data_IF_276787662246
#
_entry.id   IF_276787662246
#
_cell.length_a   1.000
_cell.length_b   1.000
_cell.length_c   1.000
_cell.angle_alpha   90.00
_cell.angle_beta   90.00
_cell.angle_gamma   90.00
#
_symmetry.space_group_name_H-M   'P 1'
#
loop_
_entity.id
_entity.type
_entity.pdbx_description
1 polymer ?
#
# COMPACT_ATOMS: atom_id res chain seq x y z
N UNK A 1 -15.83 16.45 -23.29
CA UNK A 1 -16.14 15.55 -22.58
C UNK A 1 -15.20 15.33 -22.02
N UNK A 2 -15.37 15.01 -20.03
CA UNK A 2 -14.43 14.80 -19.35
C UNK A 2 -14.91 13.45 -19.08
N UNK A 3 -14.58 12.22 -19.54
CA UNK A 3 -14.53 10.96 -19.35
C UNK A 3 -13.56 10.58 -17.77
N UNK A 4 -14.81 11.06 -16.59
CA UNK A 4 -14.64 10.38 -15.07
C UNK A 4 -15.13 9.20 -14.88
N UNK A 5 -14.14 8.07 -15.50
CA UNK A 5 -13.95 7.14 -15.11
C UNK A 5 -13.06 7.01 -13.75
N UNK A 6 -13.91 6.97 -12.58
CA UNK A 6 -14.18 6.80 -11.40
C UNK A 6 -13.34 5.25 -11.41
N UNK A 7 -12.12 5.16 -10.92
CA UNK A 7 -10.75 3.87 -10.99
C UNK A 7 -11.96 3.39 -9.98
N UNK A 8 -12.41 2.04 -10.41
CA UNK A 8 -12.83 1.08 -9.16
C UNK A 8 -11.70 0.48 -8.77
N UNK A 9 -10.96 1.14 -7.95
CA UNK A 9 -9.89 -0.39 -7.36
C UNK A 9 -10.51 -1.34 -6.80
N UNK A 10 -10.98 -1.93 -8.14
CA UNK A 10 -10.84 -3.91 -7.38
C UNK A 10 -9.44 -3.98 -7.68
N UNK A 11 -8.80 -4.64 -6.94
CA UNK A 11 -7.31 -5.11 -7.49
C UNK A 11 -7.69 -6.45 -7.80
N UNK A 12 -8.26 -6.57 -8.76
CA UNK A 12 -8.55 -7.72 -9.83
C UNK A 12 -6.84 -8.17 -10.12
N UNK A 13 -6.40 -9.08 -9.00
CA UNK A 13 -5.44 -10.04 -9.45
C UNK A 13 -4.55 -9.79 -10.80
N UNK A 14 -2.83 -9.77 -10.67
CA UNK A 14 -2.18 -10.11 -11.59
C UNK A 14 -2.55 -11.40 -12.30
N UNK A 15 -3.85 -11.27 -12.96
CA UNK A 15 -3.97 -12.05 -14.06
C UNK A 15 -2.95 -12.54 -15.04
N UNK A 16 -1.84 -11.72 -15.09
CA UNK A 16 -0.98 -11.80 -16.37
C UNK A 16 0.05 -9.96 -16.04
N UNK A 17 1.52 -10.27 -16.11
CA UNK A 17 2.01 -11.28 -15.69
C UNK A 17 2.66 -11.19 -14.02
N UNK A 18 3.45 -12.13 -13.72
CA UNK A 18 3.97 -12.01 -12.25
C UNK A 18 4.98 -10.81 -11.80
N UNK A 19 4.62 -9.56 -12.83
CA UNK A 19 5.85 -8.54 -12.75
C UNK A 19 5.01 -7.57 -13.66
N UNK A 20 3.84 -6.68 -13.35
CA UNK A 20 3.94 -5.20 -14.09
C UNK A 20 4.72 -4.66 -13.43
N UNK A 21 5.03 -3.09 -14.38
CA UNK A 21 5.75 -1.99 -14.13
C UNK A 21 4.76 -1.18 -14.48
N UNK A 22 4.63 -0.21 -14.17
CA UNK A 22 4.00 1.07 -14.35
C UNK A 22 5.14 2.32 -13.94
N UNK A 23 5.40 3.26 -14.57
CA UNK A 23 5.24 4.74 -14.46
C UNK A 23 4.32 6.24 -14.19
N UNK A 24 3.72 6.65 -13.08
CA UNK A 24 2.54 7.56 -12.75
C UNK A 24 3.70 8.88 -12.54
N UNK A 25 3.21 9.79 -13.17
CA UNK A 25 3.74 11.29 -12.56
C UNK A 25 1.87 11.88 -12.02
N UNK A 26 1.80 12.26 -11.02
CA UNK A 26 0.65 13.31 -10.54
C UNK A 26 0.96 14.73 -10.15
N UNK A 27 -0.05 15.51 -11.09
CA UNK A 27 0.44 16.82 -11.15
C UNK A 27 -0.41 17.76 -10.18
N UNK A 28 -1.79 17.02 -9.54
CA UNK A 28 -2.64 17.64 -8.89
C UNK A 28 -2.92 16.62 -7.79
N UNK A 29 -3.10 17.19 -6.54
CA UNK A 29 -3.51 16.46 -5.55
C UNK A 29 -4.55 14.88 -6.19
N UNK A 30 -4.17 14.08 -6.30
CA UNK A 30 -4.84 13.10 -6.60
C UNK A 30 -5.76 11.86 -5.49
N UNK A 31 -6.82 11.47 -5.06
CA UNK A 31 -7.74 10.87 -4.46
C UNK A 31 -7.81 9.25 -4.19
N UNK A 32 -6.39 8.98 -3.93
CA UNK A 32 -5.99 7.66 -4.02
C UNK A 32 -6.58 7.10 -2.72
N UNK A 33 -7.82 6.21 -2.20
CA UNK A 33 -8.60 5.91 -1.55
C UNK A 33 -7.74 4.53 -0.99
N UNK A 34 -7.26 4.39 0.43
CA UNK A 34 -6.66 3.98 1.36
C UNK A 34 -7.39 2.49 0.86
N UNK A 35 -6.25 1.58 0.22
CA UNK A 35 -6.31 0.29 -0.12
C UNK A 35 -5.02 -0.91 0.30
N UNK A 36 -5.47 -2.05 0.01
CA UNK A 36 -4.47 -3.03 -0.25
C UNK A 36 -4.65 -3.93 -1.28
N UNK A 37 -3.72 -4.75 -1.25
CA UNK A 37 -3.81 -5.50 -2.66
C UNK A 37 -2.96 -6.98 -2.26
N UNK A 38 -3.13 -8.03 -2.67
CA UNK A 38 -2.06 -9.56 -2.74
C UNK A 38 -0.88 -9.45 -3.42
N UNK A 39 -0.39 -8.55 -3.63
CA UNK A 39 0.93 -8.23 -4.13
C UNK A 39 2.02 -7.87 -4.05
N UNK A 40 3.43 -7.91 -3.91
CA UNK A 40 3.90 -6.97 -3.25
C UNK A 40 4.56 -5.77 -4.47
N UNK A 41 4.44 -4.17 -4.11
CA UNK A 41 5.00 -3.41 -4.31
C UNK A 41 6.31 -3.13 -4.33
N UNK A 42 6.75 -2.21 -5.04
CA UNK A 42 8.05 -1.96 -4.92
C UNK A 42 7.83 -0.15 -5.21
N UNK A 43 7.99 0.92 -5.08
CA UNK A 43 7.47 1.96 -5.41
C UNK A 43 9.39 2.86 -5.71
N UNK A 44 9.23 3.52 -6.55
CA UNK A 44 10.70 3.89 -6.35
C UNK A 44 10.31 5.73 -6.86
N UNK A 45 10.73 6.75 -5.91
CA UNK A 45 10.14 8.19 -6.34
C UNK A 45 11.64 8.18 -6.63
N UNK A 46 10.70 8.99 -8.43
CA UNK A 46 11.80 9.16 -9.42
C UNK A 46 12.01 10.84 -8.90
N UNK A 47 11.06 11.37 -9.12
CA UNK A 47 11.05 12.79 -8.69
C UNK A 47 9.78 13.53 -7.53
N UNK A 48 10.12 14.71 -6.71
CA UNK A 48 9.07 15.44 -6.12
C UNK A 48 8.66 15.09 -4.42
N UNK A 49 8.06 15.43 -3.83
CA UNK A 49 7.83 15.43 -2.12
C UNK A 49 6.38 14.60 -2.00
N UNK A 50 6.10 14.29 -1.27
CA UNK A 50 4.74 13.25 -0.74
C UNK A 50 5.23 12.71 0.73
N UNK A 51 4.03 12.67 1.44
CA UNK A 51 3.44 11.89 2.71
C UNK A 51 2.77 10.46 2.11
N UNK A 52 3.78 9.54 2.31
CA UNK A 52 2.77 8.07 2.01
C UNK A 52 2.38 7.17 3.40
N UNK A 53 1.18 6.99 3.86
CA UNK A 53 1.12 6.28 4.81
C UNK A 53 0.62 4.82 4.08
N UNK A 54 1.38 4.15 5.13
CA UNK A 54 1.52 2.28 5.40
C UNK A 54 1.51 1.55 6.85
N UNK A 55 0.27 0.96 6.07
CA UNK A 55 -0.37 0.34 7.93
C UNK A 55 -0.49 1.76 8.81
N UNK A 56 -0.10 1.51 9.38
CA UNK A 56 -0.33 2.65 10.61
C UNK A 56 0.76 3.50 10.86
N UNK A 57 1.59 3.88 10.14
CA UNK A 57 2.88 4.88 9.43
C UNK A 57 2.50 5.46 8.61
N UNK A 58 2.76 6.84 8.61
CA UNK A 58 2.94 7.47 8.03
C UNK A 58 4.74 8.09 7.31
N UNK A 59 5.32 8.08 6.18
CA UNK A 59 6.26 8.23 5.55
C UNK A 59 6.49 9.66 4.82
N UNK A 60 7.77 10.47 5.05
CA UNK A 60 8.30 11.26 4.43
C UNK A 60 9.20 10.74 3.12
N UNK A 61 8.55 10.59 1.49
CA UNK A 61 8.79 10.44 0.51
C UNK A 61 9.46 11.31 0.36
N UNK A 62 11.05 11.19 -0.48
CA UNK A 62 11.56 12.27 -1.31
C UNK A 62 12.42 11.47 -2.64
N UNK A 63 12.54 12.43 -3.75
CA UNK A 63 13.66 11.67 -4.73
C UNK A 63 14.37 10.69 -4.28
N UNK A 64 14.44 9.98 -5.14
CA UNK A 64 15.46 8.48 -4.79
C UNK A 64 15.12 7.81 -3.79
N UNK A 65 13.94 7.76 -2.90
CA UNK A 65 13.25 6.81 -1.86
C UNK A 65 12.92 6.24 -2.57
N UNK A 66 13.38 4.49 -1.97
CA UNK A 66 11.98 3.62 -2.60
C UNK A 66 11.45 2.79 -1.08
N UNK A 67 10.11 2.68 -1.85
CA UNK A 67 9.02 1.98 -0.40
C UNK A 67 8.75 0.77 -1.27
N UNK A 68 8.68 -0.11 0.05
CA UNK A 68 8.12 -1.60 0.02
C UNK A 68 6.93 -1.85 0.83
N UNK A 69 6.15 -2.15 -0.01
CA UNK A 69 4.87 -2.38 0.31
C UNK A 69 4.33 -3.64 0.08
N UNK A 70 4.08 -4.90 1.35
CA UNK A 70 3.68 -6.37 1.34
C UNK A 70 2.71 -6.70 1.12
N UNK A 71 2.05 -7.84 0.61
CA UNK A 71 0.93 -8.28 0.80
C UNK A 71 -0.08 -8.39 1.63
N UNK A 72 -1.33 -7.40 1.51
CA UNK A 72 -2.38 -7.19 2.75
C UNK A 72 -1.89 -5.49 3.49
N UNK A 73 -0.71 -4.59 3.08
CA UNK A 73 -0.37 -3.83 4.02
C UNK A 73 -1.70 -2.78 3.53
N UNK A 74 -2.11 -2.38 4.28
CA UNK A 74 -2.82 -1.00 3.59
C UNK A 74 -2.11 0.49 3.73
N UNK A 75 -2.45 1.08 2.34
CA UNK A 75 -1.16 2.24 1.99
C UNK A 75 -2.43 3.30 0.92
N UNK A 76 -1.21 4.59 0.96
CA UNK A 76 -1.84 5.51 0.44
C UNK A 76 -1.20 6.14 0.02
N UNK A 77 -0.71 6.91 -0.63
CA UNK A 77 0.05 8.79 -0.74
C UNK A 77 -0.79 9.78 -0.38
N UNK A 78 -0.87 10.52 0.47
CA UNK A 78 -1.47 11.72 0.92
C UNK A 78 -0.78 13.20 0.34
N UNK A 79 -1.46 13.34 -0.68
CA UNK A 79 -1.40 14.94 -1.55
C UNK A 79 -1.80 15.91 -0.49
N UNK A 80 -1.22 16.64 -0.31
CA UNK A 80 -1.51 18.08 0.25
C UNK A 80 -2.13 18.88 -0.67
N UNK A 81 -3.01 19.98 -0.08
CA UNK A 81 -4.29 20.88 -0.78
C UNK A 81 -2.58 21.78 -2.05
N UNK A 82 -1.35 21.91 -1.86
CA UNK A 82 -0.41 22.30 -2.81
C UNK A 82 0.48 21.74 -3.33
N UNK A 83 0.59 20.74 -4.21
CA UNK A 83 1.47 20.42 -4.59
C UNK A 83 2.73 21.14 -5.11
N UNK A 84 3.96 21.76 -4.30
CA UNK A 84 4.67 22.50 -5.15
C UNK A 84 5.71 22.36 -6.45
N UNK A 85 5.42 20.67 -6.37
CA UNK A 85 6.03 20.26 -7.43
C UNK A 85 5.33 18.41 -8.06
N UNK A 86 5.70 18.09 -9.41
CA UNK A 86 4.91 16.74 -9.75
C UNK A 86 5.49 16.05 -8.76
N UNK A 87 5.09 14.76 -8.43
CA UNK A 87 4.95 13.40 -7.78
C UNK A 87 5.16 12.45 -9.27
N UNK A 88 6.64 12.47 -9.15
CA UNK A 88 6.61 11.16 -10.01
C UNK A 88 7.38 9.85 -9.41
N UNK A 89 6.98 9.00 -10.40
CA UNK A 89 7.00 7.53 -9.37
C UNK A 89 7.33 5.96 -10.53
N UNK A 90 8.35 4.94 -9.90
CA UNK A 90 8.34 3.75 -10.57
C UNK A 90 7.37 2.62 -9.87
N UNK A 91 6.59 2.64 -10.10
CA UNK A 91 5.74 0.83 -9.40
C UNK A 91 5.86 -0.29 -9.85
N UNK A 92 6.47 -1.36 -9.53
CA UNK A 92 6.81 -2.77 -9.71
C UNK A 92 6.18 -3.39 -8.96
N UNK A 93 5.34 -4.12 -9.16
CA UNK A 93 4.55 -5.34 -8.88
C UNK A 93 4.42 -6.46 -9.51
N UNK A 94 4.99 -7.20 -7.72
CA UNK A 94 5.25 -8.95 -8.07
C UNK A 94 4.07 -9.95 -7.13
N UNK A 95 4.13 -10.49 -8.37
CA UNK A 95 3.32 -11.82 -7.58
C UNK A 95 3.69 -12.32 -6.29
N UNK A 96 3.44 -12.80 -5.11
CA UNK A 96 3.83 -13.36 -3.79
C UNK A 96 4.50 -15.12 -4.39
N UNK A 97 4.39 -15.24 -5.40
CA UNK A 97 4.88 -16.58 -5.99
C UNK A 97 5.84 -16.34 -6.61
N UNK A 98 6.31 -15.19 -7.17
CA UNK A 98 7.10 -14.88 -8.07
C UNK A 98 8.44 -14.52 -6.92
N UNK A 99 8.09 -13.87 -5.75
CA UNK A 99 9.12 -13.01 -4.65
C UNK A 99 9.28 -14.66 -4.12
N UNK A 100 8.37 -15.32 -3.78
CA UNK A 100 8.88 -16.83 -3.04
C UNK A 100 10.07 -17.49 -4.09
N UNK A 101 9.96 -17.41 -5.32
CA UNK A 101 10.93 -18.35 -5.85
C UNK A 101 12.12 -17.26 -6.12
N UNK A 102 12.31 -16.46 -6.26
CA UNK A 102 13.64 -15.68 -5.96
C UNK A 102 14.32 -15.85 -5.05
N UNK A 103 13.57 -15.55 -3.78
CA UNK A 103 13.76 -15.66 -2.28
C UNK A 103 14.47 -16.56 -1.39
N UNK A 104 13.59 -17.78 -2.33
CA UNK A 104 14.48 -19.42 -1.87
C UNK A 104 16.31 -19.46 -1.74
N UNK A 105 16.30 -18.51 -3.12
CA UNK A 105 17.72 -18.27 -3.13
C UNK A 105 18.79 -17.09 -2.40
N UNK A 106 17.55 -16.37 -1.51
CA UNK A 106 18.14 -15.85 -0.32
C UNK A 106 18.14 -15.91 0.85
N UNK A 107 19.35 -16.29 1.68
CA UNK A 107 19.13 -16.00 3.30
C UNK A 107 17.32 -16.27 3.79
N UNK A 108 16.94 -16.59 4.95
CA UNK A 108 15.55 -16.91 5.68
C UNK A 108 15.57 -15.66 6.14
N UNK A 109 16.90 -14.75 7.03
CA UNK A 109 17.01 -13.45 7.35
C UNK A 109 16.33 -12.09 6.50
N UNK A 110 16.32 -12.74 5.21
CA UNK A 110 15.50 -11.53 4.54
C UNK A 110 14.04 -11.64 4.29
N UNK A 111 13.44 -12.47 4.12
CA UNK A 111 11.77 -13.07 4.49
C UNK A 111 11.42 -12.20 5.98
N UNK A 112 12.12 -12.28 6.27
CA UNK A 112 11.43 -11.60 8.07
C UNK A 112 12.07 -10.11 7.84
N UNK A 113 12.97 -9.86 7.29
CA UNK A 113 13.21 -8.50 7.28
C UNK A 113 11.72 -7.41 6.35
N UNK A 114 11.67 -8.14 5.03
CA UNK A 114 10.81 -7.93 4.12
C UNK A 114 9.28 -7.51 4.46
N UNK A 115 9.13 -8.49 5.95
CA UNK A 115 7.97 -8.83 6.21
C UNK A 115 7.61 -8.03 7.81
N UNK A 116 8.79 -7.79 8.27
CA UNK A 116 9.26 -6.42 9.26
C UNK A 116 8.75 -5.46 8.76
N UNK A 117 7.27 -5.01 9.58
CA UNK A 117 6.85 -3.50 9.39
C UNK A 117 7.72 -2.26 9.40
N UNK A 118 9.21 -2.60 9.93
CA UNK A 118 9.75 -1.43 10.03
C UNK A 118 10.75 -0.94 9.02
N UNK A 119 10.65 -1.82 7.76
CA UNK A 119 11.21 -1.76 6.59
C UNK A 119 10.54 -1.15 5.26
N UNK A 120 9.45 -0.55 5.45
CA UNK A 120 9.03 -0.15 4.12
C UNK A 120 9.41 1.17 3.70
N UNK A 121 10.45 1.63 3.85
CA UNK A 121 11.22 3.08 3.28
C UNK A 121 12.65 2.35 3.31
N UNK A 122 13.36 2.75 2.17
CA UNK A 122 15.05 3.04 2.02
C UNK A 122 15.20 3.86 1.12
N UNK A 123 16.31 4.94 2.13
CA UNK A 123 16.74 6.07 1.42
C UNK A 123 17.94 5.88 0.56
N UNK A 124 17.99 6.50 -0.92
CA UNK A 124 19.56 6.30 -1.50
C UNK A 124 19.85 7.41 -1.77
N UNK A 125 19.22 8.30 -1.89
CA UNK A 125 20.17 9.97 -2.21
C UNK A 125 21.04 10.09 -0.92
N UNK A 126 22.11 10.29 -1.20
CA UNK A 126 23.07 10.54 -0.25
C UNK A 126 23.74 9.20 -0.04
N UNK A 127 23.12 8.34 -0.52
CA UNK A 127 24.13 6.71 0.26
C UNK A 127 24.97 5.94 -0.74
N UNK A 128 25.41 4.99 -0.66
CA UNK A 128 26.35 4.40 -1.65
C UNK A 128 25.00 3.07 -2.15
N UNK A 129 23.25 3.14 -2.11
CA UNK A 129 22.08 2.72 -3.01
C UNK A 129 21.46 3.34 -4.01
N UNK A 130 22.38 4.87 -4.51
CA UNK A 130 21.94 5.16 -5.59
C UNK A 130 21.61 4.87 -6.45
N UNK A 131 22.49 3.78 -7.26
CA UNK A 131 22.98 2.65 -8.15
C UNK A 131 21.74 2.42 -8.37
N UNK A 132 20.67 1.80 -7.84
CA UNK A 132 19.31 1.52 -7.78
C UNK A 132 18.67 1.94 -8.81
N UNK A 133 18.31 3.00 -8.86
CA UNK A 133 17.90 4.05 -10.05
C UNK A 133 17.65 3.33 -11.45
N UNK A 134 18.97 3.24 -11.59
CA UNK A 134 19.42 2.66 -12.88
C UNK A 134 18.75 1.19 -13.14
N UNK A 135 18.46 0.54 -11.95
CA UNK A 135 17.90 -1.11 -12.13
C UNK A 135 16.26 -0.78 -12.71
N UNK A 136 15.74 0.16 -11.53
CA UNK A 136 14.69 0.70 -11.52
C UNK A 136 14.17 1.03 -13.14
N UNK A 137 14.67 1.97 -13.54
CA UNK A 137 14.61 2.94 -15.27
C UNK A 137 14.77 1.59 -16.17
N UNK A 138 15.62 0.56 -16.30
CA UNK A 138 15.67 -0.81 -16.64
C UNK A 138 14.96 -1.49 -16.81
N UNK A 139 14.02 -1.87 -15.86
CA UNK A 139 13.04 -2.82 -15.42
C UNK A 139 11.89 -2.00 -16.32
N UNK A 140 11.73 -0.68 -16.01
CA UNK A 140 10.87 0.18 -16.89
C UNK A 140 10.86 0.16 -18.43
N UNK A 141 12.00 0.45 -18.96
CA UNK A 141 12.54 0.25 -20.54
C UNK A 141 12.22 -1.22 -20.65
N UNK A 142 12.22 -1.95 -20.11
CA UNK A 142 11.96 -3.41 -21.00
C UNK A 142 10.63 -3.89 -20.75
N UNK A 143 9.53 -3.19 -19.47
CA UNK A 143 8.59 -3.45 -19.57
C UNK A 143 7.16 -2.91 -20.68
N UNK A 144 8.19 -1.52 -21.50
CA UNK A 144 7.86 -1.03 -22.24
C UNK A 144 7.93 -1.73 -24.04
N UNK A 145 8.60 -3.16 -23.93
CA UNK A 145 9.03 -3.21 -25.19
C UNK A 145 7.50 -4.63 -26.03
N UNK A 146 7.96 -4.12 -27.05
CA UNK A 146 7.65 -5.53 -27.51
C UNK A 146 8.57 -6.42 -28.42
N UNK A 147 9.78 -6.64 -28.35
CA UNK A 147 10.98 -7.02 -28.98
C UNK A 147 10.42 -9.00 -28.60
N UNK A 148 11.20 -9.77 -29.46
CA UNK A 148 10.84 -10.87 -28.58
C UNK A 148 11.86 -11.14 -27.78
N UNK A 149 11.43 -11.65 -26.73
CA UNK A 149 11.81 -12.62 -25.20
C UNK A 149 11.93 -11.04 -24.24
N UNK A 150 11.21 -10.14 -24.29
CA UNK A 150 10.68 -9.22 -23.30
C UNK A 150 10.53 -9.98 -22.12
N UNK A 151 9.37 -10.32 -21.99
CA UNK A 151 9.30 -10.99 -20.75
C UNK A 151 10.63 -11.90 -20.05
N UNK A 152 11.24 -12.79 -20.57
CA UNK A 152 12.67 -12.86 -20.33
C UNK A 152 13.10 -12.04 -19.73
N UNK A 153 13.84 -11.05 -20.80
CA UNK A 153 14.47 -10.16 -20.29
C UNK A 153 13.76 -9.29 -19.01
N UNK A 154 12.53 -9.22 -19.02
CA UNK A 154 11.94 -8.12 -18.02
C UNK A 154 12.05 -8.80 -16.70
N UNK A 155 11.74 -10.53 -16.60
CA UNK A 155 12.03 -11.58 -15.19
C UNK A 155 13.67 -11.31 -14.96
N UNK A 156 14.34 -11.44 -16.16
CA UNK A 156 15.68 -11.48 -15.58
C UNK A 156 16.11 -9.53 -14.84
N UNK A 157 15.58 -8.64 -15.40
CA UNK A 157 16.24 -7.67 -14.98
C UNK A 157 15.27 -7.66 -13.61
N UNK A 158 14.30 -7.94 -13.30
CA UNK A 158 13.35 -7.73 -12.18
C UNK A 158 14.62 -8.71 -10.87
N UNK A 159 14.91 -10.06 -11.45
CA UNK A 159 15.49 -10.53 -10.54
C UNK A 159 16.71 -9.75 -10.08
N UNK A 160 17.31 -9.22 -11.14
CA UNK A 160 18.89 -8.32 -10.60
C UNK A 160 18.49 -7.10 -9.63
N UNK A 161 17.57 -6.68 -10.20
CA UNK A 161 16.58 -5.38 -9.10
C UNK A 161 16.64 -6.05 -7.73
N UNK A 162 15.82 -6.61 -7.43
CA UNK A 162 15.60 -7.31 -5.98
C UNK A 162 16.63 -7.53 -5.62
N UNK A 163 17.85 -8.72 -5.87
CA UNK A 163 18.92 -8.98 -5.69
C UNK A 163 19.35 -7.67 -5.07
N UNK A 164 19.62 -6.89 -5.41
CA UNK A 164 20.22 -5.17 -5.40
C UNK A 164 19.49 -4.66 -4.17
N UNK A 165 18.36 -4.62 -4.45
CA UNK A 165 17.66 -4.31 -3.47
C UNK A 165 17.65 -5.27 -1.95
N UNK A 166 17.61 -6.23 -2.12
CA UNK A 166 18.03 -7.16 -0.89
C UNK A 166 19.45 -6.47 -0.37
N UNK A 167 20.30 -6.83 -1.31
CA UNK A 167 21.71 -7.04 -0.40
C UNK A 167 21.94 -5.19 0.28
N UNK A 168 21.17 -4.33 -0.18
CA UNK A 168 20.92 -2.91 0.63
C UNK A 168 20.14 -2.69 1.75
N UNK A 169 18.92 -3.58 1.76
CA UNK A 169 18.05 -3.81 2.86
C UNK A 169 18.94 -4.78 4.01
N UNK A 170 19.79 -5.44 3.51
CA UNK A 170 20.84 -6.01 4.21
C UNK A 170 21.58 -5.69 5.12
N UNK A 171 22.16 -4.23 4.14
CA UNK A 171 23.07 -3.66 4.95
C UNK A 171 23.01 -2.49 5.19
N UNK A 172 21.68 -1.94 5.17
CA UNK A 172 20.98 -0.42 5.65
C UNK A 172 20.85 -0.88 7.48
N UNK A 173 21.67 -0.93 8.22
CA UNK A 173 22.09 -1.05 9.83
C UNK A 173 21.39 0.23 9.79
N UNK A 174 20.14 -0.03 10.51
CA UNK A 174 19.57 1.03 11.38
C UNK A 174 19.15 2.58 10.68
N UNK A 175 19.66 2.83 9.70
CA UNK A 175 19.67 4.24 9.15
C UNK A 175 17.91 4.54 8.62
N UNK A 176 17.36 4.03 9.31
CA UNK A 176 15.52 4.40 9.22
C UNK A 176 15.60 5.81 9.96
N UNK A 177 14.80 6.54 9.50
CA UNK A 177 14.54 8.26 10.67
C UNK A 177 13.37 7.76 11.46
N UNK A 178 14.06 7.83 12.48
CA UNK A 178 12.74 7.69 13.99
C UNK A 178 12.17 9.11 13.30
N UNK A 179 10.95 9.26 12.65
CA UNK A 179 10.35 10.69 12.47
C UNK A 179 9.76 10.66 13.58
N UNK A 180 9.80 11.80 13.88
CA UNK A 180 8.64 12.76 14.76
C UNK A 180 7.55 12.10 14.69
N UNK A 181 6.71 11.46 15.74
CA UNK A 181 5.29 10.86 15.60
C UNK A 181 4.35 12.29 15.93
N UNK A 182 3.52 12.67 15.31
CA UNK A 182 2.40 12.95 15.31
C UNK A 182 1.34 13.34 15.97
N UNK A 183 0.26 13.75 16.52
CA UNK A 183 -0.87 13.32 17.20
C UNK A 183 -1.56 12.49 16.26
N UNK A 184 -1.85 12.52 15.29
CA UNK A 184 -2.38 11.47 14.08
C UNK A 184 -1.80 10.50 13.84
N UNK A 185 -0.08 10.29 14.45
CA UNK A 185 0.37 8.69 13.97
C UNK A 185 -0.45 7.56 14.89
N UNK A 186 -0.39 8.48 16.20
CA UNK A 186 -0.87 8.13 17.39
C UNK A 186 -2.64 7.36 17.27
N UNK A 187 -3.08 8.03 16.54
CA UNK A 187 -4.46 7.88 16.79
C UNK A 187 -4.61 6.73 15.16
N UNK A 188 -4.02 6.85 14.20
CA UNK A 188 -3.59 5.78 13.19
C UNK A 188 -3.56 4.10 13.65
N UNK A 189 -2.78 4.57 15.01
CA UNK A 189 -2.39 3.16 15.54
C UNK A 189 -3.07 2.93 16.48
N UNK A 190 -3.85 3.78 16.78
CA UNK A 190 -4.84 3.12 18.17
C UNK A 190 -6.21 2.94 17.07
N UNK A 191 -6.54 3.34 15.96
CA UNK A 191 -7.36 2.60 14.89
C UNK A 191 -7.10 1.13 14.45
N UNK A 192 -5.68 0.81 14.18
CA UNK A 192 -5.55 -0.25 13.77
C UNK A 192 -5.47 -1.18 14.78
N UNK A 193 -5.14 -0.93 15.86
CA UNK A 193 -4.94 -2.44 16.92
C UNK A 193 -6.80 -2.42 17.05
N UNK A 194 -7.44 -1.34 17.16
CA UNK A 194 -8.93 -1.49 17.96
C UNK A 194 -10.52 -0.97 16.85
N UNK A 195 -9.75 -1.41 15.41
CA UNK A 195 -10.75 -1.13 14.10
C UNK A 195 -12.04 -2.23 14.37
N UNK A 196 -11.98 -3.21 14.82
CA UNK A 196 -12.93 -4.18 15.32
C UNK A 196 -13.91 -3.56 16.38
N UNK A 197 -13.66 -2.82 17.52
CA UNK A 197 -14.43 -2.53 18.67
C UNK A 197 -14.78 -1.05 18.21
N UNK A 198 -16.23 -0.62 18.76
CA UNK A 198 -17.12 0.40 18.53
C UNK A 198 -16.30 1.83 18.87
N UNK A 199 -15.83 2.24 17.75
CA UNK A 199 -14.76 3.59 17.22
C UNK A 199 -15.95 4.46 17.56
N UNK A 200 -15.72 5.19 18.58
CA UNK A 200 -16.68 6.75 18.04
C UNK A 200 -16.00 7.90 17.70
N UNK A 201 -15.73 9.22 17.35
CA UNK A 201 -15.47 10.33 17.41
C UNK A 201 -15.30 11.05 18.53
N UNK A 202 -16.01 10.52 19.36
CA UNK A 202 -16.06 11.64 20.98
C UNK A 202 -15.37 10.93 21.83
N UNK A 203 -15.57 9.66 21.97
CA UNK A 203 -14.50 8.29 22.59
C UNK A 203 -12.95 8.56 22.09
N UNK A 204 -12.91 8.84 20.67
CA UNK A 204 -11.67 8.81 20.17
C UNK A 204 -10.59 10.01 21.08
N UNK A 205 -11.27 11.18 20.35
CA UNK A 205 -11.43 12.56 20.84
C UNK A 205 -10.86 12.65 22.38
N UNK A 206 -11.58 12.32 23.27
CA UNK A 206 -11.40 12.20 24.52
C UNK A 206 -9.79 11.49 24.70
N UNK A 207 -10.04 10.26 24.31
CA UNK A 207 -8.76 9.38 25.04
C UNK A 207 -7.69 10.08 23.95
N UNK A 208 -7.55 11.16 23.39
CA UNK A 208 -6.23 11.47 22.54
C UNK A 208 -6.04 13.38 23.35
N UNK A 209 -7.26 13.46 24.29
CA UNK A 209 -7.14 14.57 24.55
C UNK A 209 -7.28 15.99 24.02
N UNK A 210 -7.93 15.81 22.68
CA UNK A 210 -8.71 16.83 21.58
C UNK A 210 -9.95 17.08 21.73
N UNK A 211 -10.62 18.17 21.24
CA UNK A 211 -12.20 18.42 20.33
C UNK A 211 -12.16 17.41 19.24
N UNK A 212 -13.55 17.02 19.43
CA UNK A 212 -14.13 16.09 18.06
C UNK A 212 -13.76 17.42 16.88
N UNK A 213 -14.00 18.51 17.13
CA UNK A 213 -13.31 19.44 15.74
C UNK A 213 -12.21 19.61 15.13
N UNK A 214 -11.33 19.16 16.16
CA UNK A 214 -9.64 19.39 16.36
C UNK A 214 -9.47 17.87 15.29
N UNK A 215 -10.02 16.98 15.95
CA UNK A 215 -10.15 15.25 15.22
C UNK A 215 -10.40 15.30 13.84
N UNK A 216 -11.58 16.02 13.78
CA UNK A 216 -12.14 15.87 12.42
C UNK A 216 -11.40 16.92 11.56
N UNK A 217 -10.93 17.50 11.68
CA UNK A 217 -9.77 18.73 10.52
C UNK A 217 -8.49 17.78 10.64
N UNK A 218 -7.73 16.86 11.59
CA UNK A 218 -6.99 16.02 11.64
C UNK A 218 -6.87 15.38 10.69
N UNK A 219 -8.07 14.57 10.58
CA UNK A 219 -8.34 13.47 9.32
C UNK A 219 -8.37 14.38 8.28
N UNK A 220 -9.36 14.94 8.06
CA UNK A 220 -9.13 15.66 7.08
C UNK A 220 -7.85 16.68 6.02
N UNK A 221 -7.26 16.82 6.84
CA UNK A 221 -6.23 17.78 6.56
C UNK A 221 -4.93 17.34 6.53
N UNK A 222 -4.91 15.96 7.04
CA UNK A 222 -3.80 15.14 6.59
C UNK A 222 -3.84 13.46 6.51
N UNK A 223 -4.85 13.19 6.01
CA UNK A 223 -5.28 11.91 5.57
C UNK A 223 -5.98 12.53 4.13
N UNK A 224 -7.16 13.49 3.90
CA UNK A 224 -7.72 13.70 3.07
C UNK A 224 -9.31 12.97 3.19
N UNK A 225 -9.56 12.50 3.83
CA UNK A 225 -10.80 11.90 5.03
C UNK A 225 -11.80 12.33 5.90
N UNK A 226 -12.48 11.39 6.33
CA UNK A 226 -13.26 11.88 7.23
C UNK A 226 -13.25 10.52 8.49
N UNK A 227 -13.01 10.89 9.96
CA UNK A 227 -12.74 9.55 10.83
C UNK A 227 -13.74 8.53 10.52
N UNK A 228 -14.36 8.29 10.41
CA UNK A 228 -15.96 7.26 10.15
C UNK A 228 -15.32 6.98 8.90
N UNK A 229 -15.92 7.50 7.86
CA UNK A 229 -14.72 6.69 6.46
C UNK A 229 -13.22 5.61 6.90
N UNK A 230 -12.22 6.55 7.15
CA UNK A 230 -11.12 6.10 7.29
C UNK A 230 -11.05 4.11 8.12
N UNK A 231 -12.64 4.69 9.24
CA UNK A 231 -12.37 3.44 10.22
C UNK A 231 -12.99 2.36 9.19
N UNK A 232 -13.80 2.49 8.46
CA UNK A 232 -14.85 1.53 7.94
C UNK A 232 -13.51 1.17 6.44
N UNK A 233 -12.78 1.71 5.84
CA UNK A 233 -11.96 1.25 5.06
C UNK A 233 -10.97 0.53 5.67
N UNK A 234 -10.65 0.78 6.97
CA UNK A 234 -9.63 -0.28 7.45
C UNK A 234 -10.86 -1.33 7.96
N UNK A 235 -11.29 -1.07 8.20
CA UNK A 235 -12.44 -2.64 8.27
C UNK A 235 -12.60 -3.43 7.20
N UNK A 236 -12.53 -2.57 5.98
CA UNK A 236 -12.99 -3.16 4.59
C UNK A 236 -11.89 -4.15 4.37
N UNK A 237 -10.69 -3.46 4.30
CA UNK A 237 -9.31 -3.79 3.60
C UNK A 237 -9.20 -5.38 4.87
N UNK A 238 -9.40 -5.59 5.94
CA UNK A 238 -9.09 -6.72 6.86
C UNK A 238 -10.34 -7.71 6.65
N UNK A 239 -11.47 -7.28 6.43
CA UNK A 239 -12.82 -8.49 5.47
C UNK A 239 -12.04 -8.67 4.47
N UNK A 240 -11.39 -8.46 3.35
CA UNK A 240 -10.98 -9.38 2.51
C UNK A 240 -9.91 -10.22 2.92
N UNK A 241 -9.28 -9.95 3.36
CA UNK A 241 -7.94 -11.13 4.43
C UNK A 241 -8.96 -12.03 4.73
N UNK A 242 -9.64 -11.79 5.60
CA UNK A 242 -10.54 -12.62 6.40
C UNK A 242 -11.45 -13.61 5.68
N UNK A 243 -12.03 -12.72 4.36
CA UNK A 243 -12.71 -13.61 2.97
C UNK A 243 -11.77 -14.65 2.28
N UNK A 244 -10.70 -14.36 1.97
CA UNK A 244 -9.64 -15.15 1.44
C UNK A 244 -9.17 -16.49 2.39
N UNK A 245 -9.70 -16.19 3.83
CA UNK A 245 -8.91 -16.98 4.83
C UNK A 245 -10.17 -18.09 4.96
N UNK A 246 -11.49 -17.81 4.24
CA UNK A 246 -12.24 -18.82 3.82
C UNK A 246 -14.05 -18.35 5.10
N UNK A 247 -13.07 -17.50 5.86
CA UNK A 247 -14.22 -17.02 7.18
C UNK A 247 -15.68 -17.26 6.60
N UNK A 248 -16.85 -17.27 7.36
CA UNK A 248 -18.24 -16.58 6.71
C UNK A 248 -18.95 -15.58 6.66
N UNK A 249 -19.29 -15.03 5.55
CA UNK A 249 -19.78 -13.60 5.91
C UNK A 249 -20.23 -12.48 6.72
N UNK A 250 -20.93 -13.74 7.32
CA UNK A 250 -21.32 -13.13 8.74
C UNK A 250 -20.06 -13.19 10.00
N UNK A 251 -19.83 -13.93 9.86
CA UNK A 251 -18.34 -13.96 10.74
C UNK A 251 -17.35 -12.42 10.48
N UNK A 252 -17.13 -12.43 8.96
CA UNK A 252 -16.31 -11.77 8.98
C UNK A 252 -16.79 -10.26 9.13
N UNK A 253 -18.08 -10.27 9.28
CA UNK A 253 -18.92 -8.94 8.91
C UNK A 253 -18.49 -8.53 10.61
N UNK A 254 -18.92 -9.60 11.64
CA UNK A 254 -18.59 -9.04 12.86
C UNK A 254 -17.01 -8.94 13.76
N UNK A 255 -16.65 -9.81 13.00
CA UNK A 255 -14.94 -9.70 13.55
C UNK A 255 -14.59 -8.65 12.72
N UNK A 256 -14.82 -7.78 12.15
CA UNK A 256 -14.52 -6.63 10.92
C UNK A 256 -15.34 -5.32 11.82
N UNK A 257 -15.00 -5.59 12.99
CA UNK A 257 -16.35 -4.03 13.65
C UNK A 257 -17.95 -3.67 13.07
N UNK A 258 -18.12 -4.13 11.94
CA UNK A 258 -20.10 -4.40 11.83
C UNK A 258 -20.51 -4.49 12.17
N UNK A 259 -21.83 -3.49 12.44
CA UNK A 259 -23.13 -3.56 13.46
C UNK A 259 -23.70 -5.48 12.83
N UNK A 260 -23.61 -5.24 11.61
CA UNK A 260 -23.91 -6.06 11.42
C UNK A 260 -24.05 -6.83 9.36
N UNK A 261 -24.49 -8.03 9.08
CA UNK A 261 -24.03 -7.97 7.47
C UNK A 261 -24.60 -7.07 6.59
N UNK A 262 -25.43 -6.55 6.77
CA UNK A 262 -25.98 -5.60 6.18
C UNK A 262 -25.39 -4.37 6.20
N UNK A 263 -24.96 -3.64 7.03
CA UNK A 263 -24.20 -2.69 7.37
C UNK A 263 -22.64 -2.87 6.11
N UNK A 264 -21.85 -4.37 6.59
CA UNK A 264 -20.71 -4.88 5.48
C UNK A 264 -21.03 -4.88 4.31
N UNK A 265 -22.10 -5.23 3.71
CA UNK A 265 -22.41 -5.57 2.85
C UNK A 265 -22.53 -4.43 1.48
N UNK A 266 -23.01 -3.12 2.55
CA UNK A 266 -23.24 -1.69 1.55
C UNK A 266 -22.19 -1.54 1.70
N UNK A 267 -21.55 -1.29 2.37
CA UNK A 267 -20.01 -0.68 2.86
C UNK A 267 -19.25 -1.46 1.68
N UNK A 268 -19.33 -2.28 2.01
CA UNK A 268 -18.10 -3.16 0.93
C UNK A 268 -18.60 -2.80 -0.73
N UNK A 269 -19.97 -3.25 -1.26
CA UNK A 269 -20.13 -3.08 -2.27
C UNK A 269 -19.90 -1.50 -2.67
N UNK A 270 -20.17 -0.26 -2.06
CA UNK A 270 -19.90 1.00 -2.18
C UNK A 270 -18.80 1.03 -1.77
N UNK A 271 -17.75 0.76 -1.82
CA UNK A 271 -15.89 0.76 -1.89
C UNK A 271 -15.54 0.20 -2.89
N UNK A 272 -15.80 -1.40 -3.29
CA UNK A 272 -15.32 -2.04 -4.16
C UNK A 272 -16.13 -2.43 -5.04
N UNK A 273 -17.54 -1.83 -5.62
CA UNK A 273 -18.50 -2.01 -6.65
C UNK A 273 -18.93 -3.74 -6.63
N UNK A 274 -18.25 -4.26 -5.84
CA UNK A 274 -19.17 -6.01 -5.80
C UNK A 274 -19.42 -5.98 -4.70
N UNK A 275 -20.15 -7.30 -4.50
CA UNK A 275 -20.01 -7.62 -3.47
C UNK A 275 -19.07 -8.68 -2.69
N UNK A 276 -18.92 -9.02 -1.16
CA UNK A 276 -18.07 -9.77 -0.81
C UNK A 276 -18.12 -11.13 -1.28
N UNK A 277 -19.37 -11.83 -1.61
CA UNK A 277 -19.30 -13.06 -2.38
C UNK A 277 -18.93 -13.05 -3.65
N UNK A 278 -18.95 -12.01 -4.56
CA UNK A 278 -18.55 -11.95 -5.57
C UNK A 278 -17.14 -11.43 -5.39
N UNK A 279 -16.58 -10.84 -4.17
CA UNK A 279 -15.06 -10.77 -4.44
C UNK A 279 -14.66 -12.02 -3.85
N UNK A 280 -15.18 -13.22 -2.93
CA UNK A 280 -14.53 -14.37 -2.77
C UNK A 280 -14.81 -15.53 -3.73
N UNK A 281 -15.41 -15.11 -4.92
CA UNK A 281 -15.70 -16.01 -6.06
C UNK A 281 -13.96 -16.17 -7.17
N UNK A 282 -13.50 -14.08 -6.90
CA UNK A 282 -12.78 -13.71 -7.79
C UNK A 282 -11.62 -14.45 -7.00
N UNK A 283 -11.48 -14.34 -5.81
CA UNK A 283 -10.16 -13.98 -5.29
C UNK A 283 -9.96 -15.95 -4.97
N UNK A 284 -11.10 -16.65 -5.20
CA UNK A 284 -10.56 -18.85 -5.49
C UNK A 284 -9.81 -18.73 -6.55
N UNK A 285 -10.81 -18.12 -7.83
CA UNK A 285 -10.42 -18.46 -9.24
C UNK A 285 -8.80 -18.01 -9.44
N UNK A 286 -7.93 -16.95 -8.99
CA UNK A 286 -6.72 -16.60 -8.76
C UNK A 286 -5.85 -17.11 -7.93
N UNK A 287 -6.20 -18.45 -7.13
CA UNK A 287 -5.34 -19.22 -6.20
C UNK A 287 -5.17 -20.29 -7.05
N UNK A 288 -6.10 -20.75 -8.61
CA UNK A 288 -5.98 -21.99 -8.94
C UNK A 288 -5.35 -22.10 -10.63
#
# INVERSE_FOLDING_TARGET
MKNTEKNKIIDLDLNYPHIKVTQYTSYEPDSIPLHSHSFYEIIYCEDGYIHYLIGDKRYHVHSGDIILIPPGASHRPLFYDHMSEPFSRISVQLSSELLRHIIKLCPDSFLERLQSRDHFLLRTEGTAYKYLESYFKQVLTESGQSMPLWDVSLYGNTCVLLVHLCRALLSAENNFPSENRENIDLIISYIEKHYEEKLSLEETAHRFHISTSTLSKLFFNKLGTSFYHYVTQRRLINSKLKIEQGNSMEEVALTCGFCDYSAFYRAFKKEYGISPREYKHLSIRSAE
#
